data_IF_129587216147
#
_entry.id   IF_129587216147
#
_cell.length_a   1.000
_cell.length_b   1.000
_cell.length_c   1.000
_cell.angle_alpha   90.00
_cell.angle_beta   90.00
_cell.angle_gamma   90.00
#
_symmetry.space_group_name_H-M   'P 1'
#
loop_
_entity.id
_entity.type
_entity.pdbx_description
1 polymer ?
#
# COMPACT_ATOMS: atom_id res chain seq x y z
N UNK A 1 7.85 55.61 -38.51
CA UNK A 1 8.86 54.89 -38.61
C UNK A 1 8.37 53.50 -37.71
N UNK A 2 8.37 52.35 -38.97
CA UNK A 2 7.98 50.78 -38.78
C UNK A 2 9.30 50.13 -38.55
N UNK A 3 9.72 49.83 -37.07
CA UNK A 3 10.48 48.89 -36.38
C UNK A 3 10.42 47.69 -37.07
N UNK A 4 11.51 47.85 -38.33
CA UNK A 4 11.54 46.17 -38.45
C UNK A 4 11.82 44.92 -37.59
N UNK A 5 11.26 44.14 -37.80
CA UNK A 5 10.95 42.92 -36.56
C UNK A 5 12.15 42.17 -37.24
N UNK A 6 13.26 42.00 -36.02
CA UNK A 6 14.58 41.23 -36.37
C UNK A 6 13.93 39.81 -37.23
N UNK A 7 14.03 40.02 -38.16
CA UNK A 7 14.16 38.38 -39.05
C UNK A 7 14.68 37.43 -38.06
N UNK A 8 13.79 36.38 -38.05
CA UNK A 8 14.12 35.60 -37.17
C UNK A 8 14.65 34.26 -38.00
N UNK A 9 16.01 34.29 -38.51
CA UNK A 9 16.50 33.39 -39.19
C UNK A 9 17.05 32.20 -38.49
N UNK A 10 16.25 31.47 -38.40
CA UNK A 10 16.26 30.63 -37.62
C UNK A 10 16.86 29.88 -36.83
N UNK A 11 17.22 30.52 -35.61
CA UNK A 11 18.48 30.68 -34.99
C UNK A 11 19.09 28.92 -34.08
N UNK A 12 20.02 28.44 -35.08
CA UNK A 12 20.70 27.20 -34.62
C UNK A 12 20.24 26.65 -33.03
N UNK A 13 20.13 25.60 -33.23
CA UNK A 13 20.01 25.31 -31.29
C UNK A 13 21.41 24.84 -31.16
N UNK A 14 21.90 25.81 -30.33
CA UNK A 14 23.18 25.39 -29.53
C UNK A 14 23.44 24.38 -30.23
N UNK A 15 24.94 24.03 -30.11
CA UNK A 15 25.45 22.36 -30.08
C UNK A 15 25.03 21.48 -29.09
N UNK A 16 25.82 22.66 -27.52
CA UNK A 16 25.76 21.67 -26.44
C UNK A 16 23.97 21.34 -25.97
N UNK A 17 23.02 22.25 -26.44
CA UNK A 17 21.90 21.81 -26.28
C UNK A 17 21.24 20.86 -27.06
N UNK A 18 21.54 20.25 -28.50
CA UNK A 18 21.15 19.26 -29.23
C UNK A 18 22.16 18.37 -28.00
N UNK A 19 23.58 17.84 -27.90
CA UNK A 19 23.87 17.08 -27.14
C UNK A 19 23.16 16.85 -25.86
N UNK A 20 22.95 17.98 -24.85
CA UNK A 20 21.85 17.48 -24.05
C UNK A 20 20.45 16.80 -24.42
N UNK A 21 19.66 17.34 -25.69
CA UNK A 21 18.81 16.51 -25.87
C UNK A 21 18.72 14.98 -26.22
N UNK A 22 19.84 14.92 -27.18
CA UNK A 22 20.12 13.20 -27.13
C UNK A 22 20.26 12.58 -26.12
N UNK A 23 21.33 12.82 -25.24
CA UNK A 23 21.38 12.67 -23.70
C UNK A 23 20.00 12.38 -23.16
N UNK A 24 19.39 13.11 -22.72
CA UNK A 24 17.80 12.94 -22.25
C UNK A 24 17.32 12.05 -22.99
N UNK A 25 17.29 11.67 -24.79
CA UNK A 25 16.49 10.55 -24.89
C UNK A 25 16.68 9.46 -24.74
N UNK A 26 18.38 9.40 -25.02
CA UNK A 26 18.55 8.14 -24.80
C UNK A 26 18.36 7.68 -23.09
N UNK A 27 18.56 8.64 -22.54
CA UNK A 27 18.33 8.45 -21.24
C UNK A 27 16.70 8.13 -20.87
N UNK A 28 15.73 8.74 -21.96
CA UNK A 28 14.40 8.14 -21.61
C UNK A 28 13.88 7.30 -22.19
N UNK A 29 14.68 6.59 -22.89
CA UNK A 29 14.60 5.05 -23.63
C UNK A 29 15.00 3.89 -22.78
N UNK A 30 16.35 4.53 -21.84
CA UNK A 30 16.46 3.15 -21.20
C UNK A 30 15.57 3.20 -19.63
N UNK A 31 14.70 4.63 -19.73
CA UNK A 31 13.77 4.11 -18.19
C UNK A 31 12.98 3.31 -18.89
N UNK A 32 12.36 3.49 -19.96
CA UNK A 32 11.50 2.58 -20.84
C UNK A 32 11.63 1.72 -20.69
N UNK A 33 13.21 0.92 -21.08
CA UNK A 33 13.53 -0.46 -21.55
C UNK A 33 13.23 -0.68 -19.31
N UNK A 34 13.93 -0.19 -18.78
CA UNK A 34 14.01 -0.61 -16.99
C UNK A 34 12.32 -0.52 -16.48
N UNK A 35 11.05 0.10 -16.72
CA UNK A 35 10.24 -0.02 -16.71
C UNK A 35 9.33 -1.12 -17.55
N UNK A 36 9.60 -1.34 -18.69
CA UNK A 36 9.23 -2.70 -19.68
C UNK A 36 8.19 -3.87 -18.46
N UNK A 37 9.15 -4.27 -17.89
CA UNK A 37 9.09 -5.41 -17.11
C UNK A 37 7.94 -5.32 -15.67
N UNK A 38 7.69 -4.27 -15.10
CA UNK A 38 6.96 -4.12 -14.50
C UNK A 38 5.38 -3.27 -14.85
N UNK A 39 5.44 -2.98 -16.29
CA UNK A 39 4.28 -2.68 -17.10
C UNK A 39 3.54 -3.47 -17.67
N UNK A 40 4.32 -4.46 -17.89
CA UNK A 40 3.85 -5.82 -18.94
C UNK A 40 3.04 -6.88 -17.63
N UNK A 41 3.64 -6.60 -16.44
CA UNK A 41 3.67 -7.88 -15.11
C UNK A 41 2.35 -7.54 -15.08
N UNK A 42 1.18 -8.64 -14.54
CA UNK A 42 0.07 -8.82 -14.00
C UNK A 42 -0.30 -8.08 -12.81
N UNK A 43 -0.71 -6.97 -12.37
CA UNK A 43 -0.61 -6.11 -10.88
C UNK A 43 -0.84 -7.45 -10.11
N UNK A 44 -1.97 -8.10 -10.10
CA UNK A 44 -2.40 -8.56 -8.97
C UNK A 44 -1.90 -9.51 -8.49
N UNK A 45 -1.22 -10.43 -9.56
CA UNK A 45 -0.15 -11.57 -9.47
C UNK A 45 1.23 -11.25 -8.46
N UNK A 46 1.67 -9.65 -8.85
CA UNK A 46 2.76 -9.62 -8.42
C UNK A 46 2.38 -8.91 -7.12
N UNK A 47 1.28 -8.46 -6.61
CA UNK A 47 0.84 -8.01 -4.76
C UNK A 47 0.73 -9.08 -4.58
N UNK A 48 0.18 -10.44 -5.06
CA UNK A 48 0.15 -11.14 -3.89
C UNK A 48 1.29 -11.85 -3.69
N UNK A 49 2.30 -11.87 -4.12
CA UNK A 49 3.65 -12.11 -3.69
C UNK A 49 4.38 -11.56 -2.78
N UNK A 50 4.31 -10.14 -2.46
CA UNK A 50 4.96 -9.16 -1.96
C UNK A 50 4.13 -9.29 -0.50
N UNK A 51 5.03 -8.93 0.85
CA UNK A 51 4.55 -9.10 1.92
C UNK A 51 4.27 -7.63 2.44
N UNK A 52 3.46 -7.24 3.00
CA UNK A 52 2.63 -5.75 2.95
C UNK A 52 3.63 -4.69 3.46
N UNK A 53 4.72 -5.00 3.80
CA UNK A 53 5.64 -3.69 4.00
C UNK A 53 6.49 -3.53 2.27
N UNK A 54 6.62 -4.64 1.78
CA UNK A 54 7.20 -4.84 0.60
C UNK A 54 6.16 -3.94 -0.65
N UNK A 55 5.15 -4.40 -0.45
CA UNK A 55 3.91 -3.88 -1.62
C UNK A 55 3.93 -2.39 -1.24
N UNK A 56 3.37 -1.81 -0.05
CA UNK A 56 3.87 -0.18 0.64
C UNK A 56 5.52 0.45 -0.67
N UNK A 57 6.47 -0.29 -0.44
CA UNK A 57 7.33 0.01 -0.56
C UNK A 57 7.40 0.46 -2.28
N UNK A 58 6.65 -1.25 -2.58
CA UNK A 58 6.74 -0.83 -4.51
C UNK A 58 5.58 -0.26 -4.86
N UNK A 59 4.53 0.25 -4.41
CA UNK A 59 3.40 1.16 -5.12
C UNK A 59 4.64 2.85 -4.45
N UNK A 60 4.67 3.24 -3.14
CA UNK A 60 5.67 4.04 -3.07
C UNK A 60 6.76 4.75 -4.09
N UNK A 61 7.26 3.46 -4.80
CA UNK A 61 8.15 3.46 -5.81
C UNK A 61 7.50 3.89 -7.29
N UNK A 62 6.52 2.94 -7.59
CA UNK A 62 5.73 3.75 -8.37
C UNK A 62 5.35 5.12 -8.36
N UNK A 63 4.27 5.71 -7.59
CA UNK A 63 4.24 6.97 -6.59
C UNK A 63 5.34 7.71 -7.02
N UNK A 64 6.76 7.49 -6.57
CA UNK A 64 7.67 8.27 -6.87
C UNK A 64 8.22 8.52 -8.71
N UNK A 65 8.28 7.42 -9.47
CA UNK A 65 8.62 7.27 -10.73
C UNK A 65 7.84 8.41 -11.26
N UNK A 66 6.30 7.68 -11.16
CA UNK A 66 5.37 8.82 -11.74
C UNK A 66 5.50 10.38 -11.36
N UNK A 67 5.87 10.48 -10.44
CA UNK A 67 5.52 12.36 -10.13
C UNK A 67 7.15 12.29 -10.63
N UNK A 68 8.20 11.85 -10.96
CA UNK A 68 9.87 12.54 -11.38
C UNK A 68 9.26 12.39 -12.94
N UNK A 69 9.03 11.62 -13.59
CA UNK A 69 8.59 11.77 -15.09
C UNK A 69 7.64 12.75 -15.45
N UNK A 70 6.40 12.96 -14.53
CA UNK A 70 6.04 14.19 -14.60
C UNK A 70 6.90 15.28 -14.64
N UNK A 71 7.69 15.65 -13.41
CA UNK A 71 8.19 16.51 -13.50
C UNK A 71 9.55 17.10 -14.27
N UNK A 72 10.02 15.87 -15.02
CA UNK A 72 10.72 16.01 -16.39
C UNK A 72 9.68 16.54 -17.49
N UNK A 73 8.64 16.08 -17.70
CA UNK A 73 8.01 16.53 -18.74
C UNK A 73 7.66 18.03 -18.64
N UNK A 74 7.13 18.46 -17.21
CA UNK A 74 7.06 19.97 -17.26
C UNK A 74 8.04 20.83 -17.51
N UNK A 75 9.81 20.28 -17.37
CA UNK A 75 11.10 20.85 -17.78
C UNK A 75 10.97 20.80 -19.08
N UNK A 76 10.55 19.99 -20.15
CA UNK A 76 10.64 20.06 -21.49
C UNK A 76 9.40 20.56 -22.22
N UNK A 77 8.35 21.45 -21.32
CA UNK A 77 7.42 22.34 -21.71
C UNK A 77 8.02 23.54 -20.95
N UNK A 78 8.94 23.78 -20.70
CA UNK A 78 9.69 25.22 -19.89
C UNK A 78 8.89 25.79 -18.82
N UNK A 79 8.00 24.85 -18.24
CA UNK A 79 7.45 24.91 -17.17
C UNK A 79 8.15 24.70 -15.97
N UNK A 80 8.44 25.23 -14.72
CA UNK A 80 9.04 25.73 -13.76
C UNK A 80 8.22 24.88 -12.90
N UNK A 81 8.56 23.19 -12.19
CA UNK A 81 8.26 22.42 -11.52
C UNK A 81 7.97 22.77 -9.97
N UNK A 82 8.98 23.72 -9.88
CA UNK A 82 8.72 24.14 -8.49
C UNK A 82 8.01 25.48 -7.82
N UNK A 83 7.21 25.82 -9.48
CA UNK A 83 5.29 26.57 -9.37
C UNK A 83 4.18 25.40 -9.59
N UNK A 84 5.14 24.14 -9.69
CA UNK A 84 3.66 23.48 -9.80
C UNK A 84 3.29 22.38 -8.76
N UNK A 85 1.82 22.26 -9.10
CA UNK A 85 1.43 21.63 -7.97
C UNK A 85 2.01 20.04 -7.66
N UNK A 86 2.99 19.40 -8.97
CA UNK A 86 3.92 18.29 -8.57
C UNK A 86 4.89 18.57 -7.55
N UNK A 87 5.35 19.55 -7.55
CA UNK A 87 6.17 19.80 -5.31
C UNK A 87 5.74 19.30 -4.98
N UNK A 88 4.17 19.53 -4.89
CA UNK A 88 3.77 18.99 -3.17
C UNK A 88 3.97 17.46 -3.51
N UNK A 89 3.24 17.12 -4.81
CA UNK A 89 3.75 15.53 -4.75
C UNK A 89 4.84 14.94 -4.60
N UNK A 90 6.01 15.71 -4.73
CA UNK A 90 7.44 15.18 -3.86
C UNK A 90 7.21 14.97 -2.86
N UNK A 91 6.92 16.40 -2.45
CA UNK A 91 7.33 16.07 -0.41
C UNK A 91 5.81 15.04 0.05
N UNK A 92 4.65 14.75 -0.32
CA UNK A 92 4.09 13.71 -0.16
C UNK A 92 4.70 12.44 -0.47
N UNK A 93 5.86 12.01 -1.37
CA UNK A 93 6.36 10.77 -1.41
C UNK A 93 7.41 10.80 -0.30
N UNK A 94 8.05 11.70 -0.21
CA UNK A 94 8.97 11.88 1.12
C UNK A 94 8.55 11.48 2.34
N UNK A 95 7.28 12.29 2.20
CA UNK A 95 6.75 12.09 3.79
C UNK A 95 6.37 10.74 3.71
N UNK A 96 5.76 9.85 2.93
CA UNK A 96 5.44 8.14 3.07
C UNK A 96 6.82 7.30 3.08
N UNK A 97 8.09 7.96 2.63
CA UNK A 97 9.48 7.09 2.46
C UNK A 97 9.60 7.31 4.08
N UNK A 98 9.38 8.56 4.91
CA UNK A 98 9.58 8.39 6.56
C UNK A 98 8.78 7.63 6.99
N UNK A 99 7.29 7.59 6.31
CA UNK A 99 6.46 6.65 7.83
C UNK A 99 7.22 5.00 7.14
N UNK A 100 7.31 4.46 5.63
CA UNK A 100 7.82 3.22 5.93
C UNK A 100 9.00 2.84 6.43
N UNK A 101 10.18 3.85 6.39
CA UNK A 101 11.22 3.40 7.34
C UNK A 101 11.00 3.46 8.45
N UNK A 102 10.00 4.41 9.20
CA UNK A 102 9.21 4.28 10.44
C UNK A 102 9.05 2.77 10.46
N UNK A 103 7.99 2.38 9.54
CA UNK A 103 7.53 1.27 10.15
C UNK A 103 8.40 0.29 10.12
N UNK A 104 9.51 0.20 9.02
CA UNK A 104 10.29 -0.89 8.69
C UNK A 104 11.48 -0.60 10.03
N UNK A 105 11.88 0.05 11.19
CA UNK A 105 12.55 -0.04 12.08
C UNK A 105 11.58 -0.26 13.25
N UNK A 106 10.25 -0.21 13.50
CA UNK A 106 9.62 -0.80 14.17
C UNK A 106 8.84 -2.50 13.93
N UNK A 107 8.97 -2.69 12.48
CA UNK A 107 8.17 -3.79 12.42
C UNK A 107 9.73 -5.22 11.91
N UNK A 108 11.29 -4.70 11.75
CA UNK A 108 12.07 -4.93 11.55
C UNK A 108 12.23 -5.63 10.19
N UNK A 109 13.18 -5.89 9.16
CA UNK A 109 13.31 -5.94 7.93
C UNK A 109 12.24 -7.21 7.14
N UNK A 110 12.22 -8.17 8.41
CA UNK A 110 11.43 -9.06 7.81
C UNK A 110 12.15 -10.26 7.64
N UNK A 111 13.61 -10.42 8.03
CA UNK A 111 14.81 -11.19 7.67
C UNK A 111 14.69 -11.95 8.34
N UNK A 112 13.75 -11.83 9.82
CA UNK A 112 13.57 -13.25 10.38
C UNK A 112 12.04 -13.68 10.04
N UNK A 113 12.12 -14.65 9.28
CA UNK A 113 11.42 -15.51 8.61
C UNK A 113 9.81 -14.93 7.74
N UNK A 114 9.52 -16.40 7.25
CA UNK A 114 8.39 -16.75 6.45
C UNK A 114 8.05 -15.01 4.86
N UNK A 115 8.76 -16.05 4.12
CA UNK A 115 7.93 -16.12 2.58
C UNK A 115 5.84 -15.84 2.87
N UNK A 116 5.48 -14.63 2.52
CA UNK A 116 3.83 -14.55 2.59
C UNK A 116 3.43 -15.39 2.30
N UNK A 117 3.75 -17.15 2.07
CA UNK A 117 2.66 -18.23 1.79
C UNK A 117 2.52 -19.28 3.06
N UNK A 118 3.30 -19.07 4.03
CA UNK A 118 2.92 -19.88 5.27
C UNK A 118 1.98 -19.08 6.36
N UNK A 119 1.62 -17.82 6.09
CA UNK A 119 1.06 -17.43 7.49
C UNK A 119 -0.44 -17.69 7.73
N UNK A 120 -1.55 -18.71 6.42
CA UNK A 120 -2.63 -19.16 6.99
C UNK A 120 -2.62 -20.55 7.20
N UNK A 121 -2.44 -20.60 8.26
CA UNK A 121 -2.24 -21.83 8.49
C UNK A 121 -2.54 -21.84 10.24
N UNK A 122 -4.20 -21.92 10.55
CA UNK A 122 -4.49 -22.44 11.85
C UNK A 122 -3.62 -23.46 12.28
N UNK A 123 -3.56 -23.21 13.81
CA UNK A 123 -3.04 -25.29 13.92
C UNK A 123 -3.48 -26.12 13.24
N UNK A 124 -2.57 -26.89 12.37
CA UNK A 124 -3.41 -27.86 12.19
C UNK A 124 -3.40 -29.00 12.70
N UNK A 125 -4.78 -30.07 12.58
CA UNK A 125 -5.21 -31.02 13.55
C UNK A 125 -3.89 -31.91 14.45
N UNK A 126 -2.86 -32.03 13.58
CA UNK A 126 -1.78 -33.02 13.80
C UNK A 126 -1.33 -31.90 15.14
N UNK A 127 -0.69 -30.71 14.77
CA UNK A 127 0.15 -29.70 15.69
C UNK A 127 -1.13 -29.62 17.24
N UNK A 128 -2.66 -29.71 16.73
CA UNK A 128 -3.39 -29.89 18.00
C UNK A 128 -3.17 -31.10 18.74
N UNK A 129 -3.21 -32.28 17.84
CA UNK A 129 -2.74 -33.28 18.36
C UNK A 129 -1.84 -33.71 19.31
N UNK A 130 -0.39 -33.12 19.09
CA UNK A 130 1.14 -32.71 19.32
C UNK A 130 0.51 -32.21 20.49
N UNK A 131 0.35 -31.15 20.80
CA UNK A 131 -0.20 -30.48 21.95
C UNK A 131 -1.16 -31.11 22.68
N UNK A 132 -2.04 -31.89 22.73
CA UNK A 132 -2.42 -33.14 23.55
C UNK A 132 -1.69 -33.65 24.05
N UNK A 133 -0.93 -34.91 23.34
CA UNK A 133 0.11 -35.50 23.43
C UNK A 133 1.46 -35.08 24.52
N UNK A 134 1.47 -33.54 24.51
CA UNK A 134 2.59 -32.47 25.59
C UNK A 134 2.00 -32.34 26.57
N UNK A 135 0.49 -32.83 26.81
CA UNK A 135 -0.28 -32.42 28.20
C UNK A 135 -0.49 -30.73 28.38
N UNK A 136 0.00 -29.94 26.82
CA UNK A 136 -0.62 -28.74 27.19
C UNK A 136 -1.88 -27.71 26.94
N UNK A 137 -2.92 -28.27 28.03
CA UNK A 137 -4.23 -28.16 27.70
C UNK A 137 -4.91 -28.58 27.57
N UNK A 138 -6.43 -28.27 28.09
CA UNK A 138 -7.70 -29.33 27.93
C UNK A 138 -8.19 -28.61 26.63
N UNK A 139 -8.45 -30.16 26.17
CA UNK A 139 -9.20 -30.14 24.65
C UNK A 139 -10.43 -29.36 24.35
N UNK A 140 -10.91 -29.09 25.33
CA UNK A 140 -11.99 -28.22 25.34
C UNK A 140 -11.90 -27.05 24.77
N UNK A 141 -10.49 -26.13 25.25
CA UNK A 141 -10.54 -24.73 25.75
C UNK A 141 -9.90 -24.38 23.93
N UNK A 142 -8.92 -25.78 23.66
CA UNK A 142 -8.98 -25.70 22.22
C UNK A 142 -9.80 -25.96 21.04
N UNK A 143 -10.61 -26.16 21.46
CA UNK A 143 -11.92 -26.66 20.60
C UNK A 143 -12.63 -25.05 20.68
N UNK A 144 -12.85 -24.41 22.10
CA UNK A 144 -13.26 -22.92 21.97
C UNK A 144 -12.46 -22.15 21.44
N UNK A 145 -11.54 -21.95 21.75
CA UNK A 145 -10.73 -21.46 21.12
C UNK A 145 -11.01 -21.28 19.43
N UNK A 146 -10.53 -21.93 18.71
CA UNK A 146 -10.96 -22.87 17.11
C UNK A 146 -12.67 -22.22 16.76
N UNK A 147 -13.42 -22.43 17.53
CA UNK A 147 -15.07 -22.39 17.32
C UNK A 147 -15.38 -20.62 17.35
N UNK A 148 -14.51 -19.59 18.60
CA UNK A 148 -14.74 -18.64 18.72
C UNK A 148 -14.32 -17.51 17.34
N UNK A 149 -13.08 -18.00 17.15
CA UNK A 149 -12.69 -17.37 15.11
C UNK A 149 -14.04 -17.11 14.07
N UNK A 150 -14.96 -18.26 14.30
CA UNK A 150 -15.59 -18.47 13.20
C UNK A 150 -17.12 -17.53 13.42
N UNK A 151 -17.32 -16.34 14.69
CA UNK A 151 -18.18 -15.93 14.71
C UNK A 151 -18.19 -14.28 14.71
N UNK A 152 -17.08 -13.39 14.06
CA UNK A 152 -16.31 -12.18 14.07
C UNK A 152 -16.14 -11.97 12.58
N UNK A 153 -16.63 -12.19 11.35
CA UNK A 153 -16.75 -11.90 10.17
C UNK A 153 -17.62 -11.72 9.42
N UNK A 154 -18.95 -11.47 9.27
CA UNK A 154 -19.64 -11.13 7.95
C UNK A 154 -21.14 -10.61 7.89
N UNK A 155 -20.99 -8.89 7.95
CA UNK A 155 -21.81 -8.22 7.78
C UNK A 155 -21.70 -7.59 6.67
N UNK A 156 -22.15 -7.85 5.74
CA UNK A 156 -22.84 -6.53 4.40
C UNK A 156 -24.22 -8.00 4.20
N UNK A 157 -25.13 -7.44 3.40
CA UNK A 157 -26.15 -7.67 2.29
C UNK A 157 -27.64 -8.55 2.65
N UNK A 158 -28.51 -7.74 2.78
CA UNK A 158 -29.87 -8.44 2.21
C UNK A 158 -30.73 -9.46 2.52
N UNK A 159 -31.65 -9.38 3.65
CA UNK A 159 -32.98 -9.29 2.84
C UNK A 159 -34.34 -9.27 3.57
N UNK A 160 -35.72 -8.68 3.74
CA UNK A 160 -36.93 -8.73 3.18
C UNK A 160 -37.71 -9.39 4.41
N UNK A 161 -38.12 -8.32 5.61
CA UNK A 161 -39.62 -8.82 5.95
C UNK A 161 -40.56 -9.22 6.64
N UNK A 162 -41.18 -8.49 7.52
CA UNK A 162 -42.12 -9.22 8.12
C UNK A 162 -42.26 -9.57 9.91
N UNK A 163 -42.98 -8.60 10.46
CA UNK A 163 -42.95 -8.06 11.90
C UNK A 163 -44.10 -8.85 12.59
N UNK A 164 -43.76 -8.59 14.07
CA UNK A 164 -44.66 -8.15 14.93
C UNK A 164 -44.02 -7.83 15.97
N UNK A 165 -44.63 -6.33 16.57
CA UNK A 165 -44.19 -5.92 17.78
C UNK A 165 -45.22 -6.61 19.14
N UNK A 166 -43.94 -6.71 20.26
CA UNK A 166 -44.58 -5.94 21.63
C UNK A 166 -43.79 -6.51 22.74
N UNK A 167 -42.84 -5.41 22.96
CA UNK A 167 -43.61 -4.30 24.08
C UNK A 167 -43.12 -4.78 25.75
N UNK A 168 -42.96 -3.91 26.25
CA UNK A 168 -42.42 -3.92 28.23
C UNK A 168 -41.32 -5.17 28.35
N UNK A 169 -40.25 -3.81 29.41
CA UNK A 169 -40.59 -2.43 29.81
C UNK A 169 -40.47 -3.05 30.91
N UNK A 170 -39.53 -2.09 32.48
CA UNK A 170 -39.44 -2.02 33.26
C UNK A 170 -38.72 -3.22 34.17
N UNK A 171 -37.76 -3.02 35.43
CA UNK A 171 -37.32 -2.05 36.33
C UNK A 171 -36.74 -2.69 37.35
N UNK A 172 -35.72 -2.17 37.84
CA UNK A 172 -35.65 -2.23 39.86
C UNK A 172 -35.32 -3.16 40.23
N UNK A 173 -33.74 -3.42 40.54
CA UNK A 173 -33.41 -3.33 41.78
C UNK A 173 -33.33 -4.33 42.64
N UNK A 174 -32.40 -4.44 43.30
CA UNK A 174 -31.60 -4.10 44.53
C UNK A 174 -30.23 -5.12 45.09
N UNK A 175 -28.95 -4.21 45.63
CA UNK A 175 -28.49 -4.62 46.56
C UNK A 175 -28.52 -6.21 47.32
N UNK A 176 -27.04 -6.25 47.80
CA UNK A 176 -26.91 -6.99 49.19
C UNK A 176 -27.27 -7.78 49.89
N UNK A 177 -26.70 -9.00 50.10
CA UNK A 177 -26.28 -9.00 51.67
C UNK A 177 -25.21 -10.08 51.78
N UNK A 178 -24.32 -10.08 52.70
CA UNK A 178 -23.20 -11.17 53.08
C UNK A 178 -23.47 -11.62 54.31
N UNK A 179 -23.31 -12.94 54.25
CA UNK A 179 -22.43 -13.48 56.06
C UNK A 179 -23.75 -14.46 56.40
N UNK A 180 -23.20 -15.87 56.40
CA UNK A 180 -22.89 -16.39 57.25
C UNK A 180 -21.71 -17.13 57.24
#
# INVERSE_FOLDING_TARGET
>A
MPRARPSTARAEVPVDARVALERFAESAEEIERALAPLLEAEASAVRRRLRPLERAETHLSIARAIATLFEMYLRTLGVDPSKHAVRKELERVETYEGKIEETRRRVGDGSRGASAGERNAAPSVEDAAKAMERGEGEPGDLLRAALAEKKGDDGDGDDAGGGKRAARGAAAKTSAKRKK
#
